data_IF_325629073845
#
_entry.id   IF_325629073845
#
_cell.length_a   1.000
_cell.length_b   1.000
_cell.length_c   1.000
_cell.angle_alpha   90.00
_cell.angle_beta   90.00
_cell.angle_gamma   90.00
#
_symmetry.space_group_name_H-M   'P 1'
#
loop_
_entity.id
_entity.type
_entity.pdbx_description
1 polymer ?
#
# COMPACT_ATOMS: atom_id res chain seq x y z
N UNK A 1 1.32 7.46 18.05
CA UNK A 1 0.90 5.93 17.55
C UNK A 1 -0.23 5.99 17.10
N UNK A 2 -0.53 6.47 15.85
CA UNK A 2 -1.33 6.58 14.38
C UNK A 2 -2.00 5.00 14.42
N UNK A 3 -3.29 5.04 14.85
CA UNK A 3 -4.27 3.79 14.65
C UNK A 3 -4.59 3.00 13.01
N UNK A 4 -3.45 3.96 12.21
CA UNK A 4 -3.95 3.93 11.18
C UNK A 4 -2.93 3.23 10.01
N UNK A 5 -3.66 1.72 9.73
CA UNK A 5 -3.34 0.49 9.30
C UNK A 5 -2.14 -0.31 9.52
N UNK A 6 -2.10 -1.20 9.34
CA UNK A 6 -0.31 -2.00 9.62
C UNK A 6 -0.40 -2.30 8.14
N UNK A 7 -0.39 -1.81 7.28
CA UNK A 7 0.18 -2.10 5.55
C UNK A 7 1.15 -3.11 4.93
N UNK A 8 2.08 -3.40 6.37
CA UNK A 8 3.20 -4.13 6.48
C UNK A 8 2.00 -5.43 6.65
N UNK A 9 1.71 -5.46 7.88
CA UNK A 9 0.98 -6.73 8.23
C UNK A 9 -0.02 -7.05 6.93
N UNK A 10 -0.57 -6.53 6.01
CA UNK A 10 -1.50 -6.44 5.57
C UNK A 10 -0.74 -7.14 4.22
N UNK A 11 0.39 -6.98 3.99
CA UNK A 11 1.08 -7.47 2.62
C UNK A 11 1.38 -8.73 2.95
N UNK A 12 1.75 -9.20 4.44
CA UNK A 12 1.99 -10.16 4.66
C UNK A 12 1.18 -11.08 4.63
N UNK A 13 -0.24 -10.44 4.87
CA UNK A 13 -1.49 -11.68 4.72
C UNK A 13 -1.64 -11.59 3.08
N UNK A 14 -1.55 -11.24 2.04
CA UNK A 14 -1.52 -10.81 1.01
C UNK A 14 -0.80 -11.76 0.07
N UNK A 15 0.09 -12.37 0.62
CA UNK A 15 1.52 -12.94 0.13
C UNK A 15 2.28 -11.84 -0.40
N UNK A 16 2.52 -10.84 -1.17
CA UNK A 16 3.12 -9.43 -1.11
C UNK A 16 4.72 -9.26 -1.02
N UNK A 17 5.50 -9.55 -1.99
CA UNK A 17 6.77 -9.40 -1.81
C UNK A 17 6.99 -7.90 -0.88
N UNK A 18 8.14 -7.79 -0.46
CA UNK A 18 8.60 -6.17 0.20
C UNK A 18 8.79 -5.52 -0.82
N UNK A 19 9.55 -5.96 -1.83
CA UNK A 19 10.06 -4.81 -3.26
C UNK A 19 8.71 -4.17 -4.06
N UNK A 20 7.71 -5.48 -4.29
CA UNK A 20 6.58 -4.83 -4.68
C UNK A 20 5.89 -3.41 -3.45
N UNK A 21 5.70 -3.93 -2.49
CA UNK A 21 5.23 -2.74 -1.57
C UNK A 21 5.94 -1.37 -1.48
N UNK A 22 7.56 -1.88 -1.47
CA UNK A 22 8.25 -0.80 -1.72
C UNK A 22 7.76 0.52 -2.96
N UNK A 23 7.88 -0.73 -3.64
CA UNK A 23 7.50 0.24 -5.34
C UNK A 23 6.22 1.22 -5.47
N UNK A 24 5.17 0.49 -4.79
CA UNK A 24 3.68 1.12 -4.33
C UNK A 24 4.07 2.14 -3.71
N UNK A 25 4.64 1.94 -2.50
CA UNK A 25 4.73 3.08 -1.63
C UNK A 25 5.46 4.26 -2.01
N UNK A 26 6.31 3.83 -2.84
CA UNK A 26 7.63 5.45 -4.09
C UNK A 26 6.38 6.35 -4.50
N UNK A 27 5.56 5.26 -5.61
CA UNK A 27 4.98 5.71 -6.84
C UNK A 27 4.02 6.73 -5.91
N UNK A 28 3.12 6.33 -5.18
CA UNK A 28 2.07 6.65 -4.03
C UNK A 28 2.46 7.56 -3.84
N UNK A 29 3.56 8.34 -3.10
CA UNK A 29 4.17 9.15 -2.01
C UNK A 29 4.40 10.25 -3.36
N UNK A 30 5.14 9.83 -4.55
CA UNK A 30 5.51 10.79 -5.12
C UNK A 30 3.69 11.57 -5.99
N UNK A 31 3.06 11.11 -6.04
CA UNK A 31 1.88 10.93 -6.53
C UNK A 31 0.93 12.25 -5.34
N UNK A 32 1.23 11.98 -4.00
CA UNK A 32 1.05 12.16 -2.84
C UNK A 32 1.88 12.70 -1.61
N UNK A 33 2.72 13.72 -1.90
CA UNK A 33 4.16 13.97 -0.78
C UNK A 33 3.38 14.69 0.58
N UNK A 34 2.54 15.15 0.27
CA UNK A 34 1.61 16.14 1.41
C UNK A 34 0.50 15.90 1.42
N UNK A 35 -0.15 14.68 1.03
CA UNK A 35 -2.05 14.39 1.50
C UNK A 35 -1.58 12.99 1.61
N UNK A 36 -1.08 12.98 3.67
CA UNK A 36 -1.79 11.55 3.75
C UNK A 36 -2.76 10.38 3.95
N UNK A 37 -3.97 11.41 3.64
CA UNK A 37 -4.96 10.48 3.43
C UNK A 37 -5.05 10.33 1.99
N UNK A 38 -4.86 10.81 1.18
CA UNK A 38 -4.32 10.34 -0.16
C UNK A 38 -3.51 9.45 -0.60
N UNK A 39 -2.72 9.57 -0.24
CA UNK A 39 -1.60 8.38 -0.11
C UNK A 39 -1.99 7.04 0.49
N UNK A 40 -2.87 7.42 1.99
CA UNK A 40 -2.78 6.27 2.43
C UNK A 40 -3.79 4.87 1.60
N UNK A 41 -5.10 5.82 0.84
CA UNK A 41 -6.18 5.87 0.26
C UNK A 41 -5.82 4.58 -1.29
N UNK A 42 -4.72 4.88 -2.06
CA UNK A 42 -4.32 4.70 -2.98
C UNK A 42 -3.26 3.58 -2.46
N UNK A 43 -2.78 3.86 -1.62
CA UNK A 43 -2.19 2.54 -0.88
C UNK A 43 -3.11 1.31 -0.60
N UNK A 44 -3.73 1.53 -0.23
CA UNK A 44 -5.10 0.34 0.40
C UNK A 44 -5.50 -0.01 -0.76
N UNK A 45 -6.14 0.96 -1.76
CA UNK A 45 -6.09 0.34 -3.29
C UNK A 45 -5.62 -0.32 -4.14
N UNK A 46 -4.19 0.02 -4.05
CA UNK A 46 -3.14 -0.65 -4.88
C UNK A 46 -2.72 -2.09 -4.67
N UNK A 47 -2.62 -2.24 -3.21
CA UNK A 47 -2.79 -3.54 -2.38
C UNK A 47 -3.65 -4.79 -2.38
N UNK A 48 -4.91 -4.21 -2.54
CA UNK A 48 -5.98 -4.90 -2.76
C UNK A 48 -6.67 -5.57 -3.62
N UNK A 49 -6.12 -4.45 -5.24
CA UNK A 49 -6.08 -4.95 -6.72
C UNK A 49 -5.08 -5.89 -7.02
N UNK A 50 -3.82 -5.71 -6.63
CA UNK A 50 -2.66 -6.68 -6.18
C UNK A 50 -3.31 -8.01 -6.13
N UNK A 51 -3.54 -8.42 -4.95
CA UNK A 51 -4.09 -9.28 -4.12
C UNK A 51 -5.65 -9.91 -4.79
N UNK A 52 -6.32 -9.35 -5.71
CA UNK A 52 -7.15 -9.59 -6.58
C UNK A 52 -6.80 -10.19 -8.22
N UNK A 53 -5.64 -9.94 -8.70
CA UNK A 53 -4.65 -10.38 -9.84
C UNK A 53 -4.27 -11.04 -10.27
N UNK A 54 -4.17 -12.11 -8.75
CA UNK A 54 -3.51 -13.22 -8.79
C UNK A 54 -4.42 -14.22 -8.92
N UNK A 55 -5.15 -14.35 -9.93
CA UNK A 55 -6.30 -15.41 -10.51
C UNK A 55 -5.94 -15.62 -11.74
#
# INVERSE_FOLDING_TARGET
MSVIFDVKKKCEELGISNEVYETLVKEIRAEFPNDEMMFELHLLRALRDYSRNEI
#
